data_IF_645124419973
#
_entry.id   IF_645124419973
#
_cell.length_a   1.000
_cell.length_b   1.000
_cell.length_c   1.000
_cell.angle_alpha   90.00
_cell.angle_beta   90.00
_cell.angle_gamma   90.00
#
_symmetry.space_group_name_H-M   'P 1'
#
loop_
_entity.id
_entity.type
_entity.pdbx_description
1 polymer ?
#
# COMPACT_ATOMS: atom_id res chain seq x y z
N UNK A 1 -16.78 -12.33 -0.27
CA UNK A 1 -16.32 -11.43 1.05
C UNK A 1 -15.04 -10.71 1.18
N UNK A 2 -14.81 -9.05 1.32
CA UNK A 2 -13.89 -8.02 1.33
C UNK A 2 -12.64 -8.98 1.48
N UNK A 3 -12.13 -9.61 2.37
CA UNK A 3 -10.62 -10.49 3.17
C UNK A 3 -10.32 -10.89 1.39
N UNK A 4 -10.72 -11.76 1.47
CA UNK A 4 -10.28 -12.83 0.19
C UNK A 4 -10.28 -12.24 -0.87
N UNK A 5 -11.06 -11.40 -0.92
CA UNK A 5 -10.53 -10.22 -2.56
C UNK A 5 -9.73 -9.38 -2.32
N UNK A 6 -9.61 -8.67 -1.14
CA UNK A 6 -8.00 -8.33 -1.06
C UNK A 6 -6.51 -8.76 -0.93
N UNK A 7 -6.92 -9.86 -0.57
CA UNK A 7 -6.00 -11.04 -0.46
C UNK A 7 -5.37 -11.27 -1.73
N UNK A 8 -6.15 -11.95 -2.78
CA UNK A 8 -6.52 -12.04 -4.14
C UNK A 8 -5.63 -10.82 -5.26
N UNK A 9 -5.91 -9.38 -4.26
CA UNK A 9 -5.10 -8.55 -5.38
C UNK A 9 -4.09 -8.26 -4.68
N UNK A 10 -3.80 -8.35 -3.64
CA UNK A 10 -2.34 -8.43 -3.34
C UNK A 10 -1.36 -9.28 -3.55
N UNK A 11 -1.92 -10.40 -3.65
CA UNK A 11 -0.83 -11.62 -4.22
C UNK A 11 -0.99 -11.27 -5.78
N UNK A 12 -1.81 -11.02 -6.52
CA UNK A 12 -1.57 -10.83 -7.93
C UNK A 12 -0.75 -9.27 -8.30
N UNK A 13 -1.01 -8.13 -7.21
CA UNK A 13 -0.19 -7.16 -7.36
C UNK A 13 1.29 -7.28 -7.26
N UNK A 14 1.54 -7.81 -6.43
CA UNK A 14 3.19 -8.69 -6.39
C UNK A 14 3.60 -9.33 -7.18
N UNK A 15 2.51 -10.10 -7.93
CA UNK A 15 3.32 -11.18 -8.84
C UNK A 15 3.58 -10.36 -10.12
N UNK A 16 2.34 -9.22 -10.24
CA UNK A 16 2.50 -8.02 -11.39
C UNK A 16 4.07 -7.17 -11.53
N UNK A 17 4.12 -7.09 -10.46
CA UNK A 17 5.18 -6.48 -9.84
C UNK A 17 6.55 -7.22 -10.35
N UNK A 18 6.09 -8.57 -9.75
CA UNK A 18 7.79 -8.88 -9.94
C UNK A 18 8.29 -9.22 -10.97
N UNK A 19 7.19 -9.73 -12.29
CA UNK A 19 7.73 -9.69 -13.76
C UNK A 19 7.80 -8.53 -14.24
N UNK A 20 7.65 -7.38 -13.49
CA UNK A 20 8.06 -5.79 -14.13
C UNK A 20 8.97 -5.28 -13.60
N UNK A 21 10.12 -6.33 -12.91
CA UNK A 21 11.21 -5.86 -11.58
C UNK A 21 12.55 -4.65 -12.72
N UNK A 22 12.24 -5.23 -14.14
CA UNK A 22 13.49 -4.29 -14.85
C UNK A 22 12.63 -3.15 -15.62
N UNK A 23 11.40 -3.17 -15.41
CA UNK A 23 10.49 -1.73 -15.92
C UNK A 23 10.31 -0.88 -14.53
N UNK A 24 10.56 -1.79 -13.22
CA UNK A 24 10.62 -0.74 -11.76
C UNK A 24 11.61 0.62 -11.35
N UNK A 25 12.93 0.05 -12.28
CA UNK A 25 14.30 1.48 -11.53
C UNK A 25 13.42 2.67 -12.71
N UNK A 26 13.07 2.23 -13.76
CA UNK A 26 12.71 3.54 -15.12
C UNK A 26 11.13 4.63 -14.19
N UNK A 27 10.17 3.77 -13.35
CA UNK A 27 9.09 4.91 -12.58
C UNK A 27 9.89 5.02 -11.20
N UNK A 28 10.85 4.56 -10.64
CA UNK A 28 10.85 6.17 -9.22
C UNK A 28 12.25 7.03 -10.19
N UNK A 29 13.05 6.47 -11.19
CA UNK A 29 14.75 7.25 -11.62
C UNK A 29 13.94 8.26 -12.60
N UNK A 30 12.78 8.12 -13.36
CA UNK A 30 13.03 8.36 -14.86
C UNK A 30 11.72 9.72 -15.10
N UNK A 31 10.46 9.13 -13.95
CA UNK A 31 9.49 10.43 -14.08
C UNK A 31 9.80 11.96 -13.47
N UNK A 32 11.08 12.08 -13.41
CA UNK A 32 11.43 13.28 -13.11
C UNK A 32 12.07 13.88 -14.21
N UNK A 33 12.06 12.90 -15.41
CA UNK A 33 12.80 13.54 -16.52
C UNK A 33 11.12 13.31 -18.00
N UNK A 34 10.44 12.91 -17.30
CA UNK A 34 8.90 13.40 -18.10
C UNK A 34 8.69 14.74 -18.22
N UNK A 35 8.23 15.19 -19.25
CA UNK A 35 7.29 16.26 -19.55
C UNK A 35 6.27 16.64 -18.38
N UNK A 36 5.47 17.83 -18.19
CA UNK A 36 4.60 17.68 -17.01
C UNK A 36 3.30 16.92 -17.46
N UNK A 37 3.08 17.18 -18.25
CA UNK A 37 1.58 16.09 -18.92
C UNK A 37 1.87 14.52 -18.67
N UNK A 38 2.93 14.13 -19.12
CA UNK A 38 3.50 12.43 -19.26
C UNK A 38 3.54 12.29 -17.37
N UNK A 39 4.02 12.87 -16.64
CA UNK A 39 4.18 12.63 -15.19
C UNK A 39 2.91 13.02 -14.60
N UNK A 40 2.14 14.29 -14.62
CA UNK A 40 0.50 13.93 -14.49
C UNK A 40 -0.19 12.62 -14.46
N UNK A 41 -0.03 11.83 -16.02
CA UNK A 41 -0.46 10.94 -16.47
C UNK A 41 0.22 9.89 -15.66
N UNK A 42 1.37 9.51 -15.11
CA UNK A 42 1.92 8.77 -14.15
C UNK A 42 1.23 8.74 -12.84
N UNK A 43 1.57 10.13 -12.35
CA UNK A 43 0.97 10.16 -10.97
C UNK A 43 -0.71 9.68 -10.70
N UNK A 44 -1.51 10.44 -12.00
CA UNK A 44 -2.97 9.77 -12.00
C UNK A 44 -3.34 8.50 -11.80
N UNK A 45 -2.33 7.31 -12.40
CA UNK A 45 -1.94 6.17 -12.27
C UNK A 45 -1.78 5.57 -11.20
N UNK A 46 -0.91 6.02 -10.39
CA UNK A 46 -0.51 5.80 -9.01
C UNK A 46 -1.52 5.97 -8.29
N UNK A 47 -1.81 7.17 -8.41
CA UNK A 47 -2.95 7.35 -7.30
C UNK A 47 -4.55 6.70 -7.65
N UNK A 48 -4.93 6.34 -8.99
CA UNK A 48 -5.75 5.49 -8.74
C UNK A 48 -5.69 3.87 -8.20
N UNK A 49 -4.45 3.51 -8.15
CA UNK A 49 -3.84 2.05 -7.56
C UNK A 49 -3.94 2.65 -6.13
N UNK A 50 -3.48 3.66 -5.73
CA UNK A 50 -3.46 3.28 -3.68
C UNK A 50 -4.78 3.92 -3.34
N UNK A 51 -5.86 4.60 -4.49
CA UNK A 51 -7.48 4.76 -4.28
C UNK A 51 -8.30 3.05 -4.20
N UNK A 52 -7.55 2.24 -4.83
CA UNK A 52 -8.03 0.97 -5.36
C UNK A 52 -8.20 -0.05 -4.19
N UNK A 53 -7.22 0.15 -3.28
CA UNK A 53 -6.22 -0.48 -2.12
C UNK A 53 -7.20 0.17 -0.85
N UNK A 54 -7.39 1.77 -0.90
CA UNK A 54 -7.74 1.69 0.00
C UNK A 54 -8.90 1.71 0.41
N UNK A 55 -9.89 1.36 -0.61
CA UNK A 55 -11.25 1.22 -1.05
C UNK A 55 -11.41 -0.09 -0.51
N UNK A 56 -10.38 -1.07 -0.83
CA UNK A 56 -10.36 -2.39 -0.69
C UNK A 56 -10.13 -2.71 0.90
N UNK A 57 -9.40 -2.13 1.34
CA UNK A 57 -8.75 -1.97 2.51
C UNK A 57 -10.18 -1.49 3.87
N UNK A 58 -10.86 -0.47 3.05
CA UNK A 58 -12.26 -0.28 3.82
C UNK A 58 -13.25 -0.90 3.76
N UNK A 59 -13.32 -1.47 2.63
CA UNK A 59 -13.82 -3.12 2.69
C UNK A 59 -13.89 -4.52 3.83
N UNK A 60 -12.87 -4.40 4.21
CA UNK A 60 -12.37 -5.24 4.95
C UNK A 60 -12.37 -4.36 6.10
N UNK A 61 -11.73 -3.33 6.65
CA UNK A 61 -12.28 -2.67 7.90
C UNK A 61 -13.33 -1.23 8.09
N UNK A 62 -14.41 -2.01 8.35
CA UNK A 62 -15.58 -0.80 8.72
C UNK A 62 -14.81 0.24 9.72
N UNK A 63 -15.20 1.55 8.57
CA UNK A 63 -15.10 2.46 9.77
C UNK A 63 -13.15 3.15 9.18
N UNK A 64 -12.75 2.47 8.79
CA UNK A 64 -11.25 2.63 8.32
C UNK A 64 -11.60 4.57 7.62
N UNK A 65 -12.21 4.62 6.78
CA UNK A 65 -12.84 5.65 5.60
C UNK A 65 -13.16 6.60 6.73
N UNK A 66 -13.86 6.73 7.45
CA UNK A 66 -14.65 7.20 8.22
C UNK A 66 -13.39 8.08 9.46
N UNK A 67 -12.45 7.19 9.86
CA UNK A 67 -11.09 7.48 10.70
C UNK A 67 -9.98 8.46 9.99
N UNK A 68 -10.31 8.07 8.38
CA UNK A 68 -9.74 8.11 7.46
C UNK A 68 -7.68 7.94 7.73
N UNK A 69 -8.22 6.48 8.07
CA UNK A 69 -7.27 5.22 7.83
C UNK A 69 -7.14 4.70 6.47
N UNK A 70 -8.04 4.70 5.83
CA UNK A 70 -8.17 3.47 4.28
C UNK A 70 -6.72 4.07 4.04
N UNK A 71 -6.58 4.96 3.36
CA UNK A 71 -5.25 5.43 2.47
C UNK A 71 -4.08 5.42 3.66
N UNK A 72 -3.85 5.66 4.63
CA UNK A 72 -2.76 5.32 5.72
C UNK A 72 -2.37 3.86 5.49
N UNK A 73 -3.64 2.87 5.78
CA UNK A 73 -3.53 1.33 6.03
C UNK A 73 -2.60 0.82 4.72
N UNK A 74 -3.48 1.49 3.34
CA UNK A 74 -3.04 0.82 1.77
C UNK A 74 -1.26 1.46 1.48
N UNK A 75 -1.12 2.61 2.32
CA UNK A 75 0.23 3.17 2.02
C UNK A 75 1.35 2.05 2.90
N UNK A 76 1.26 1.94 4.12
CA UNK A 76 1.88 1.22 4.91
C UNK A 76 1.94 -0.80 3.83
N UNK A 77 1.04 -0.91 3.62
CA UNK A 77 0.84 -2.63 2.99
C UNK A 77 1.93 -1.49 1.28
N UNK A 78 1.74 -1.07 0.89
CA UNK A 78 2.62 -0.27 -0.46
C UNK A 78 3.99 -0.21 0.24
N UNK A 79 4.13 -0.16 1.72
CA UNK A 79 5.53 0.57 2.42
C UNK A 79 5.69 -1.52 2.75
N UNK A 80 5.59 -2.23 3.02
CA UNK A 80 5.63 -3.62 2.98
C UNK A 80 6.11 -4.16 1.84
N UNK A 81 5.07 -3.78 0.83
CA UNK A 81 5.98 -4.40 -0.75
C UNK A 81 6.68 -3.88 -1.09
N UNK A 82 6.37 -2.89 -1.38
CA UNK A 82 8.01 -1.88 -1.66
C UNK A 82 8.55 -1.71 -1.36
N UNK A 83 9.45 -2.03 0.05
CA UNK A 83 10.76 -2.60 0.84
C UNK A 83 11.13 -3.71 0.48
N UNK A 84 10.35 -4.89 0.70
CA UNK A 84 10.42 -6.56 0.18
C UNK A 84 11.40 -5.89 -0.63
N UNK A 85 10.72 -5.40 -2.09
CA UNK A 85 11.54 -5.27 -3.05
C UNK A 85 12.91 -4.93 -3.48
N UNK A 86 13.52 -4.23 -2.58
CA UNK A 86 14.86 -3.67 -2.22
C UNK A 86 16.04 -4.60 -1.82
N UNK A 87 15.36 -5.68 -0.79
CA UNK A 87 16.05 -6.64 -0.34
C UNK A 87 15.99 -7.94 -0.59
N UNK A 88 14.78 -8.56 -1.15
CA UNK A 88 14.90 -9.27 -2.11
C UNK A 88 15.74 -10.09 -3.08
N UNK A 89 16.33 -11.14 -3.32
CA UNK A 89 17.09 -11.32 -4.67
C UNK A 89 16.31 -12.44 -5.44
N UNK A 90 15.73 -12.61 -6.62
CA UNK A 90 15.52 -13.76 -7.20
C UNK A 90 15.86 -14.85 -7.63
N UNK A 91 17.23 -14.91 -7.34
CA UNK A 91 17.78 -16.09 -7.27
C UNK A 91 18.01 -16.63 -6.00
N UNK A 92 17.53 -16.25 -4.80
CA UNK A 92 17.46 -16.79 -3.36
C UNK A 92 16.79 -16.90 -2.98
N UNK A 93 16.84 -17.81 -1.93
CA UNK A 93 16.15 -18.80 -1.31
C UNK A 93 14.65 -18.78 -0.91
N UNK A 94 14.00 -17.41 -1.04
CA UNK A 94 12.77 -16.82 -1.25
C UNK A 94 12.49 -16.16 -2.60
N UNK A 95 11.69 -16.37 -3.16
CA UNK A 95 11.09 -15.70 -3.95
C UNK A 95 9.96 -14.10 -3.78
N UNK A 96 9.77 -13.70 -4.33
CA UNK A 96 8.52 -12.47 -4.53
C UNK A 96 6.99 -12.99 -4.17
N UNK A 97 6.74 -14.30 -4.58
CA UNK A 97 5.52 -15.04 -5.05
C UNK A 97 5.38 -16.29 -3.28
N UNK A 98 6.88 -16.37 -2.72
CA UNK A 98 6.86 -16.59 -1.68
C UNK A 98 6.38 -15.84 -0.35
N UNK A 99 6.75 -14.91 -0.50
CA UNK A 99 6.61 -13.67 0.45
C UNK A 99 5.43 -13.22 0.30
N UNK A 100 4.74 -12.70 -0.78
CA UNK A 100 2.98 -12.40 -0.94
C UNK A 100 2.18 -12.71 0.04
N UNK A 101 2.04 -14.44 0.29
CA UNK A 101 1.56 -14.99 1.37
C UNK A 101 1.77 -14.23 2.55
N UNK A 102 2.91 -14.09 2.94
CA UNK A 102 3.50 -13.72 4.01
C UNK A 102 3.09 -12.11 4.65
N UNK A 103 3.39 -11.44 3.56
CA UNK A 103 2.45 -9.82 3.18
C UNK A 103 1.02 -9.70 3.75
N UNK A 104 0.40 -10.76 3.30
CA UNK A 104 -0.71 -10.93 3.52
C UNK A 104 -1.61 -11.04 5.04
N UNK A 105 -0.43 -11.86 5.32
CA UNK A 105 -1.05 -12.58 6.90
C UNK A 105 -0.67 -11.39 7.58
N UNK A 106 0.59 -10.76 7.31
CA UNK A 106 1.11 -9.49 8.15
C UNK A 106 -0.04 -8.47 8.55
N UNK A 107 -0.43 -8.14 7.11
CA UNK A 107 -1.72 -6.73 7.14
C UNK A 107 -2.10 -7.65 7.74
N UNK A 108 -3.27 -8.46 7.11
CA UNK A 108 -4.53 -9.39 7.69
C UNK A 108 -4.75 -9.63 9.58
N UNK A 109 -3.59 -9.64 10.05
CA UNK A 109 -3.64 -10.21 11.31
C UNK A 109 -3.37 -8.57 12.20
N UNK A 110 -2.19 -7.40 11.47
CA UNK A 110 -2.23 -6.17 11.90
C UNK A 110 -3.53 -4.96 11.97
N UNK A 111 -4.78 -5.28 10.56
CA UNK A 111 -5.19 -4.14 10.18
C UNK A 111 -6.18 -4.58 11.23
N UNK A 112 -7.15 -5.68 11.37
CA UNK A 112 -8.17 -5.73 12.53
C UNK A 112 -8.17 -5.37 13.96
N UNK A 113 -6.38 -5.11 14.30
CA UNK A 113 -5.62 -4.96 15.61
C UNK A 113 -6.21 -2.66 15.54
N UNK A 114 -6.07 -2.71 14.46
CA UNK A 114 -5.97 -0.22 14.26
C UNK A 114 -7.06 -0.21 15.31
N UNK A 115 -6.80 0.51 16.00
CA UNK A 115 -7.94 1.43 16.73
C UNK A 115 -8.33 2.19 16.15
N UNK A 116 -9.70 2.39 15.26
CA UNK A 116 -9.97 3.43 14.65
C UNK A 116 -10.51 4.90 15.20
N UNK A 117 -10.33 4.89 16.77
CA UNK A 117 -11.01 5.58 17.88
C UNK A 117 -9.80 6.89 17.80
N UNK A 118 -8.78 7.25 16.65
CA UNK A 118 -7.79 7.97 17.06
C UNK A 118 -7.97 9.64 16.68
N UNK A 119 -8.61 9.84 15.57
CA UNK A 119 -9.35 10.87 15.67
C UNK A 119 -10.22 11.64 15.94
N UNK A 120 -10.21 11.61 17.27
CA UNK A 120 -11.03 12.06 18.64
C UNK A 120 -10.30 12.51 20.09
N UNK A 121 -8.90 12.63 19.44
CA UNK A 121 -8.23 13.43 20.84
C UNK A 121 -7.71 15.00 21.18
N UNK A 122 -9.20 15.38 21.48
CA UNK A 122 -9.06 16.91 22.01
C UNK A 122 -8.45 17.65 21.43
N UNK A 123 -8.78 19.06 20.60
CA UNK A 123 -8.19 19.85 20.86
C UNK A 123 -7.40 20.25 22.10
N UNK A 124 -6.06 20.94 22.41
CA UNK A 124 -5.30 20.92 23.22
C UNK A 124 -5.73 22.39 23.01
N UNK A 125 -6.59 23.18 23.51
CA UNK A 125 -6.09 24.59 24.54
C UNK A 125 -5.78 24.76 25.18
N UNK A 126 -4.98 25.20 25.00
CA UNK A 126 -3.76 25.92 26.58
C UNK A 126 -2.96 25.40 27.26
N UNK A 127 -1.74 26.06 27.40
CA UNK A 127 -1.12 26.83 28.69
C UNK A 127 0.14 27.34 28.07
N UNK A 128 -0.04 29.06 28.38
CA UNK A 128 0.70 29.88 28.32
C UNK A 128 2.29 29.96 28.68
N UNK A 129 3.27 30.44 27.50
CA UNK A 129 4.13 31.34 27.92
C UNK A 129 4.52 32.03 27.17
#
# INVERSE_FOLDING_TARGET
DPEPRLRELILRFVAEYAHAQDAHRVLTEDVRYLDAEERARVLGAERRVVDAFADAVAAVRPGASAAALDKPLAMLLFGMINWMFTWIKPEGRLSYDDMAPVVCDLFFGGVGAVQLSQSGRRAHSTIVA
#
